data_IF_780417127117
#
_entry.id   IF_780417127117
#
_cell.length_a   1.000
_cell.length_b   1.000
_cell.length_c   1.000
_cell.angle_alpha   90.00
_cell.angle_beta   90.00
_cell.angle_gamma   90.00
#
_symmetry.space_group_name_H-M   'P 1'
#
loop_
_entity.id
_entity.type
_entity.pdbx_description
1 polymer ?
#
# COMPACT_ATOMS: atom_id res chain seq x y z
N UNK A 1 -6.18 28.87 7.05
CA UNK A 1 -4.76 28.44 7.41
C UNK A 1 -4.14 29.81 5.86
N UNK A 2 -3.68 30.61 6.46
CA UNK A 2 -3.25 31.67 5.46
C UNK A 2 -2.31 31.66 4.12
N UNK A 3 -3.05 32.27 2.77
CA UNK A 3 -1.87 32.47 1.69
C UNK A 3 -1.32 33.04 2.11
N UNK A 4 -0.39 32.76 2.70
CA UNK A 4 1.44 33.79 2.91
C UNK A 4 2.48 33.11 2.19
N UNK A 5 2.42 32.59 0.91
CA UNK A 5 3.04 32.58 0.14
C UNK A 5 2.88 32.74 -1.48
N UNK A 6 3.92 33.75 -2.36
CA UNK A 6 3.34 33.86 -3.71
C UNK A 6 2.73 32.32 -4.37
N UNK A 7 2.05 32.32 -5.28
CA UNK A 7 1.45 31.66 -5.86
C UNK A 7 2.99 30.51 -6.31
N UNK A 8 3.86 29.64 -6.42
CA UNK A 8 4.73 28.88 -6.53
C UNK A 8 4.98 28.66 -8.20
N UNK A 9 3.79 28.81 -8.74
CA UNK A 9 3.34 28.80 -10.58
C UNK A 9 2.73 29.90 -11.03
N UNK A 10 3.47 30.59 -12.16
CA UNK A 10 2.30 31.26 -13.02
C UNK A 10 1.55 30.54 -13.29
N UNK A 11 -0.15 31.21 -13.41
CA UNK A 11 -1.08 30.93 -13.75
C UNK A 11 -1.59 29.99 -15.09
N UNK A 12 -0.36 30.36 -16.49
CA UNK A 12 -0.45 29.66 -17.15
C UNK A 12 0.11 28.21 -16.93
N UNK A 13 1.21 28.25 -15.85
CA UNK A 13 2.20 26.86 -15.15
C UNK A 13 0.41 26.11 -14.48
N UNK A 14 -0.25 26.87 -14.00
CA UNK A 14 -1.01 26.03 -12.86
C UNK A 14 -2.33 25.58 -13.99
N UNK A 15 -2.54 26.25 -14.66
CA UNK A 15 -3.54 25.63 -15.81
C UNK A 15 -3.14 24.10 -16.80
N UNK A 16 -1.62 24.71 -16.71
CA UNK A 16 -0.95 23.35 -17.52
C UNK A 16 -1.11 21.98 -16.68
N UNK A 17 -0.77 22.66 -14.94
CA UNK A 17 -0.81 21.09 -14.61
C UNK A 17 -2.62 20.56 -14.07
N UNK A 18 -3.06 21.58 -13.91
CA UNK A 18 -4.45 21.14 -13.59
C UNK A 18 -4.72 20.29 -15.20
N UNK A 19 -4.61 20.54 -16.49
CA UNK A 19 -5.23 19.78 -17.83
C UNK A 19 -4.73 18.53 -17.44
N UNK A 20 -3.04 18.19 -17.30
CA UNK A 20 -2.45 17.58 -16.76
C UNK A 20 -2.90 16.43 -15.61
N UNK A 21 -3.71 17.23 -14.70
CA UNK A 21 -3.82 15.85 -13.01
C UNK A 21 -5.45 15.53 -14.02
N UNK A 22 -6.40 16.17 -14.51
CA UNK A 22 -7.70 15.90 -15.12
C UNK A 22 -7.48 14.81 -15.99
N UNK A 23 -6.45 13.98 -16.27
CA UNK A 23 -6.35 13.19 -17.27
C UNK A 23 -6.97 11.98 -16.58
N UNK A 24 -7.18 10.75 -17.22
CA UNK A 24 -7.85 9.93 -17.35
C UNK A 24 -6.65 8.71 -15.91
N UNK A 25 -5.52 8.78 -16.73
CA UNK A 25 -4.36 7.86 -15.81
C UNK A 25 -4.07 8.23 -14.57
N UNK A 26 -4.90 9.75 -14.34
CA UNK A 26 -4.88 9.69 -12.43
C UNK A 26 -6.16 9.30 -11.62
N UNK A 27 -7.14 9.66 -12.33
CA UNK A 27 -8.76 9.28 -12.14
C UNK A 27 -8.78 8.31 -11.89
N UNK A 28 -8.16 7.16 -11.77
CA UNK A 28 -7.99 5.37 -11.40
C UNK A 28 -8.72 5.26 -10.25
N UNK A 29 -9.99 4.23 -10.22
CA UNK A 29 -10.62 4.19 -9.17
C UNK A 29 -9.47 3.43 -8.54
N UNK A 30 -9.13 3.70 -8.02
CA UNK A 30 -8.29 2.88 -6.71
C UNK A 30 -8.99 2.14 -5.49
N UNK A 31 -9.14 0.68 -6.00
CA UNK A 31 -9.27 -0.18 -5.10
C UNK A 31 -9.47 -0.21 -3.35
N UNK A 32 -9.81 0.12 -2.62
CA UNK A 32 -9.87 0.41 -1.18
C UNK A 32 -8.83 -0.23 -0.56
N UNK A 33 -7.32 -0.01 -0.11
CA UNK A 33 -6.93 -0.92 0.75
C UNK A 33 -7.21 -2.21 1.94
N UNK A 34 -7.13 -2.92 2.12
CA UNK A 34 -7.74 -3.58 3.29
C UNK A 34 -6.37 -4.47 4.21
N UNK A 35 -6.13 -3.47 4.97
CA UNK A 35 -4.93 -3.32 5.21
C UNK A 35 -4.70 -5.60 6.73
N UNK A 36 -5.79 -5.60 7.18
CA UNK A 36 -6.14 -6.78 8.05
C UNK A 36 -6.28 -7.77 7.03
N UNK A 37 -6.84 -7.96 5.77
CA UNK A 37 -6.40 -9.09 4.44
C UNK A 37 -5.44 -9.82 4.66
N UNK A 38 -4.31 -8.64 3.86
CA UNK A 38 -3.52 -8.84 3.95
C UNK A 38 -2.07 -9.01 5.53
N UNK A 39 -2.14 -8.78 6.57
CA UNK A 39 -1.95 -9.34 7.72
C UNK A 39 -2.46 -10.59 7.99
N UNK A 40 -3.52 -10.94 7.67
CA UNK A 40 -4.15 -12.37 7.84
C UNK A 40 -3.34 -13.35 7.39
N UNK A 41 -3.74 -13.00 5.78
CA UNK A 41 -2.74 -13.95 4.82
C UNK A 41 -0.94 -13.96 5.31
N UNK A 42 -0.47 -12.83 5.70
CA UNK A 42 0.73 -12.78 6.07
C UNK A 42 0.70 -14.21 7.42
N UNK A 43 -0.04 -13.79 8.27
CA UNK A 43 -0.17 -14.43 9.50
C UNK A 43 -0.31 -15.97 9.23
N UNK A 44 -1.23 -16.64 8.31
CA UNK A 44 -1.26 -18.00 8.02
C UNK A 44 -0.25 -18.46 7.34
N UNK A 45 0.55 -17.62 6.83
CA UNK A 45 1.98 -18.10 5.79
C UNK A 45 2.53 -18.50 7.15
N UNK A 46 3.16 -17.60 8.36
CA UNK A 46 3.98 -18.27 9.28
C UNK A 46 3.28 -19.16 9.79
N UNK A 47 1.96 -19.27 10.65
CA UNK A 47 1.71 -19.85 11.30
C UNK A 47 1.85 -21.93 10.38
N UNK A 48 1.39 -21.58 8.84
CA UNK A 48 1.69 -22.97 8.49
C UNK A 48 3.26 -23.29 8.38
N UNK A 49 3.99 -22.76 8.10
CA UNK A 49 5.31 -22.79 8.24
C UNK A 49 6.23 -22.94 9.61
N UNK A 50 5.30 -22.57 10.66
CA UNK A 50 5.76 -23.07 12.28
C UNK A 50 5.11 -23.98 12.54
N UNK A 51 4.35 -24.49 11.94
CA UNK A 51 3.08 -25.59 12.08
C UNK A 51 4.36 -27.24 12.00
N UNK A 52 4.79 -26.91 9.76
CA UNK A 52 5.75 -27.79 9.71
C UNK A 52 6.82 -28.06 10.31
N UNK A 53 7.86 -26.84 10.66
CA UNK A 53 8.69 -26.56 11.54
C UNK A 53 8.76 -27.50 12.94
N UNK A 54 7.47 -27.53 13.57
CA UNK A 54 6.95 -28.10 14.60
C UNK A 54 7.11 -29.36 14.32
N UNK A 55 6.04 -29.84 13.62
CA UNK A 55 5.87 -31.06 12.92
C UNK A 55 7.20 -31.66 12.87
N UNK A 56 7.94 -31.30 11.77
CA UNK A 56 9.34 -32.28 11.30
C UNK A 56 10.58 -31.89 12.72
N UNK A 57 10.20 -31.11 13.74
CA UNK A 57 11.37 -31.43 14.92
C UNK A 57 10.48 -32.23 15.82
N UNK A 58 9.30 -32.94 15.90
CA UNK A 58 8.35 -33.81 16.53
C UNK A 58 9.11 -34.93 15.93
N UNK A 59 9.00 -35.30 14.70
CA UNK A 59 9.66 -36.51 13.71
C UNK A 59 10.68 -37.01 13.94
N UNK A 60 11.44 -35.83 14.20
CA UNK A 60 13.16 -36.36 14.25
C UNK A 60 13.63 -36.39 15.70
N UNK A 61 12.68 -36.23 16.49
CA UNK A 61 13.10 -36.54 18.31
C UNK A 61 13.63 -35.14 18.50
N UNK A 62 13.98 -34.00 17.76
CA UNK A 62 14.78 -32.79 18.48
C UNK A 62 13.74 -32.20 19.76
N UNK A 63 12.44 -32.61 20.07
CA UNK A 63 11.30 -32.13 20.80
C UNK A 63 10.96 -33.40 21.77
#
# INVERSE_FOLDING_TARGET
MTDQYPPKLSEEDMQRVQEYLSGPVQQVPRKPFRPWLLLFWLWVVVMVLGAVSLGLGKLEGFL
#
